data_IF_290009309289
#
_entry.id   IF_290009309289
#
_cell.length_a   1.000
_cell.length_b   1.000
_cell.length_c   1.000
_cell.angle_alpha   90.00
_cell.angle_beta   90.00
_cell.angle_gamma   90.00
#
_symmetry.space_group_name_H-M   'P 1'
#
loop_
_entity.id
_entity.type
_entity.pdbx_description
1 polymer ?
#
# COMPACT_ATOMS: atom_id res chain seq x y z
N UNK A 1 13.26 4.53 12.35
CA UNK A 1 12.43 4.10 13.20
C UNK A 1 11.14 3.29 12.80
N UNK A 2 9.99 4.03 12.30
CA UNK A 2 9.27 3.54 12.20
C UNK A 2 9.23 2.17 11.08
N UNK A 3 9.97 2.27 10.19
CA UNK A 3 10.14 1.65 9.51
C UNK A 3 10.78 -0.15 10.12
N UNK A 4 11.65 0.00 11.42
CA UNK A 4 12.14 -0.63 12.15
C UNK A 4 11.12 -1.51 13.29
N UNK A 5 10.21 -0.39 13.74
CA UNK A 5 9.29 -1.06 14.40
C UNK A 5 8.13 -2.03 13.36
N UNK A 6 7.90 -1.52 12.22
CA UNK A 6 6.86 -2.27 11.40
C UNK A 6 7.43 -3.33 10.84
N UNK A 7 8.81 -3.90 11.21
CA UNK A 7 9.62 -5.11 10.77
C UNK A 7 9.04 -6.25 11.98
N UNK A 8 9.48 -5.66 12.83
CA UNK A 8 9.12 -6.62 14.06
C UNK A 8 7.61 -7.02 14.71
N UNK A 9 6.59 -5.75 14.15
CA UNK A 9 5.23 -6.68 13.89
C UNK A 9 5.19 -7.57 13.44
N UNK A 10 5.63 -7.97 12.25
CA UNK A 10 5.34 -9.12 11.28
C UNK A 10 6.02 -10.17 11.78
N UNK A 11 7.09 -10.01 12.59
CA UNK A 11 7.73 -11.12 13.41
C UNK A 11 6.95 -11.62 14.12
N UNK A 12 6.16 -10.82 14.94
CA UNK A 12 4.90 -11.49 16.18
C UNK A 12 3.76 -11.65 15.97
N UNK A 13 3.11 -11.22 14.27
CA UNK A 13 1.85 -11.97 13.88
C UNK A 13 1.79 -13.09 13.65
N UNK A 14 2.60 -14.22 13.77
CA UNK A 14 2.72 -15.65 13.22
C UNK A 14 1.55 -16.48 14.24
N UNK A 15 0.09 -16.77 13.10
CA UNK A 15 -0.32 -17.28 14.61
C UNK A 15 -0.08 -18.75 14.80
N UNK A 16 -0.59 -19.30 15.97
CA UNK A 16 -0.31 -20.02 16.49
C UNK A 16 -0.43 -21.24 15.75
N UNK A 17 -1.95 -21.28 14.92
CA UNK A 17 -2.07 -22.32 14.06
C UNK A 17 -1.41 -23.25 13.25
N UNK A 18 -0.30 -22.24 12.62
CA UNK A 18 0.88 -23.14 11.54
C UNK A 18 1.30 -24.57 12.44
N UNK A 19 1.18 -24.85 13.52
CA UNK A 19 1.84 -26.07 14.28
C UNK A 19 1.13 -27.12 13.99
N UNK A 20 0.11 -27.26 13.38
CA UNK A 20 -0.66 -28.35 12.99
C UNK A 20 -0.47 -29.24 11.42
N UNK A 21 -0.16 -28.36 10.50
CA UNK A 21 0.07 -28.63 8.97
C UNK A 21 1.48 -28.23 8.19
N UNK A 22 2.22 -29.47 8.25
CA UNK A 22 3.82 -29.38 7.95
C UNK A 22 4.13 -28.59 6.53
N UNK A 23 3.40 -28.70 5.55
CA UNK A 23 3.49 -28.14 4.69
C UNK A 23 2.88 -26.34 4.43
N UNK A 24 2.02 -25.98 5.33
CA UNK A 24 2.09 -24.63 5.35
C UNK A 24 3.03 -23.61 5.83
N UNK A 25 3.57 -24.32 7.25
CA UNK A 25 4.65 -23.53 7.94
C UNK A 25 5.71 -22.71 6.84
N UNK A 26 6.28 -24.02 5.87
CA UNK A 26 7.37 -23.07 4.75
C UNK A 26 7.10 -22.25 3.97
N UNK A 27 5.89 -22.03 3.58
CA UNK A 27 5.09 -20.95 2.98
C UNK A 27 4.48 -19.63 3.67
N UNK A 28 4.47 -19.96 4.67
CA UNK A 28 3.61 -19.11 5.58
C UNK A 28 4.58 -17.23 6.01
N UNK A 29 5.82 -17.67 5.60
CA UNK A 29 6.89 -16.51 6.25
C UNK A 29 6.83 -15.45 4.59
N UNK A 30 6.97 -16.20 3.53
CA UNK A 30 7.20 -16.14 1.74
C UNK A 30 5.68 -15.16 1.92
N UNK A 31 4.23 -16.03 2.15
CA UNK A 31 3.05 -15.13 2.11
C UNK A 31 3.20 -14.13 2.62
N UNK A 32 3.42 -13.48 4.08
CA UNK A 32 3.47 -12.69 4.92
C UNK A 32 4.37 -11.55 4.20
N UNK A 33 5.53 -11.96 4.02
CA UNK A 33 6.42 -10.96 2.88
C UNK A 33 5.97 -10.24 2.32
N UNK A 34 5.10 -11.27 0.80
CA UNK A 34 4.34 -10.81 -0.40
C UNK A 34 3.45 -9.89 0.10
N UNK A 35 2.65 -10.17 1.14
CA UNK A 35 1.08 -9.16 1.59
C UNK A 35 1.94 -8.01 2.40
N UNK A 36 3.30 -8.05 2.51
CA UNK A 36 3.74 -6.82 3.29
C UNK A 36 4.90 -5.99 2.01
N UNK A 37 4.82 -6.76 1.02
CA UNK A 37 6.05 -6.15 -0.23
C UNK A 37 4.71 -5.40 -1.10
N UNK A 38 3.33 -6.26 -1.28
CA UNK A 38 2.29 -5.50 -1.72
C UNK A 38 1.86 -4.23 -1.59
N UNK A 39 1.27 -3.72 -0.36
CA UNK A 39 0.99 -2.69 0.33
C UNK A 39 2.27 -1.72 0.14
N UNK A 40 3.36 -1.90 0.69
CA UNK A 40 4.48 -0.70 1.03
C UNK A 40 4.56 -0.16 -0.66
N UNK A 41 5.13 -1.36 -1.58
CA UNK A 41 5.55 -0.49 -2.75
C UNK A 41 4.59 0.59 -3.20
N UNK A 42 3.44 0.27 -3.44
CA UNK A 42 2.31 0.95 -4.22
C UNK A 42 2.25 2.20 -3.72
N UNK A 43 2.16 1.98 -2.26
CA UNK A 43 1.89 3.60 -1.04
C UNK A 43 3.12 4.23 -1.36
N UNK A 44 4.15 3.52 -1.77
CA UNK A 44 5.59 4.42 -1.81
C UNK A 44 5.56 5.14 -3.01
N UNK A 45 5.17 4.24 -4.17
CA UNK A 45 5.29 4.73 -5.49
C UNK A 45 3.57 6.42 -5.86
N UNK A 46 2.68 5.65 -4.77
CA UNK A 46 1.53 6.59 -4.53
C UNK A 46 1.90 7.96 -4.04
N UNK A 47 2.85 7.85 -2.69
CA UNK A 47 3.21 9.34 -1.83
C UNK A 47 4.31 9.86 -3.04
N UNK A 48 5.09 9.23 -3.81
CA UNK A 48 5.75 9.96 -4.33
C UNK A 48 5.67 10.93 -6.09
N UNK A 49 4.02 10.45 -6.06
CA UNK A 49 2.74 10.84 -7.25
C UNK A 49 2.38 11.99 -6.72
N UNK A 50 1.69 11.76 -5.35
CA UNK A 50 1.14 12.55 -4.81
C UNK A 50 2.40 14.19 -4.29
N UNK A 51 3.25 13.67 -4.03
CA UNK A 51 4.50 14.70 -4.07
C UNK A 51 4.16 15.99 -5.11
N UNK A 52 4.14 15.24 -6.27
CA UNK A 52 4.53 15.67 -7.48
C UNK A 52 3.46 16.64 -8.19
N UNK A 53 2.44 15.78 -8.05
CA UNK A 53 0.85 16.30 -8.44
C UNK A 53 0.03 16.83 -7.59
N UNK A 54 0.45 16.81 -6.60
CA UNK A 54 -0.13 17.60 -5.11
C UNK A 54 -0.12 19.11 -5.34
N UNK A 55 1.09 19.73 -5.33
CA UNK A 55 2.19 21.02 -5.50
C UNK A 55 1.42 21.35 -6.91
N UNK A 56 1.78 20.86 -8.07
CA UNK A 56 0.91 21.23 -9.09
C UNK A 56 -0.66 21.18 -9.48
N UNK A 57 -1.08 20.61 -8.43
CA UNK A 57 -2.82 20.66 -8.24
C UNK A 57 -3.10 22.00 -7.80
N UNK A 58 -2.50 22.37 -6.84
CA UNK A 58 -2.74 24.14 -5.48
C UNK A 58 -2.24 25.08 -6.38
N UNK A 59 -1.35 24.61 -7.17
CA UNK A 59 -1.03 25.78 -7.70
C UNK A 59 -1.57 26.15 -9.37
N UNK A 60 -2.49 25.35 -9.43
CA UNK A 60 -3.42 25.54 -11.19
C UNK A 60 -4.60 25.86 -10.36
N UNK A 61 -5.00 25.48 -9.27
CA UNK A 61 -6.15 25.75 -8.01
C UNK A 61 -6.19 27.48 -8.25
N UNK A 62 -5.14 28.22 -7.52
CA UNK A 62 -4.69 29.58 -7.29
C UNK A 62 -4.76 30.41 -8.49
N UNK A 63 -4.52 29.65 -9.70
CA UNK A 63 -4.67 30.68 -10.82
C UNK A 63 -6.10 30.47 -11.94
N UNK A 64 -6.54 29.01 -11.58
CA UNK A 64 -7.89 28.91 -11.88
C UNK A 64 -8.87 27.91 -11.48
N UNK A 65 -9.49 28.44 -10.34
CA UNK A 65 -9.95 27.76 -8.87
C UNK A 65 -11.19 26.95 -9.64
N UNK A 66 -11.35 27.56 -11.26
CA UNK A 66 -12.49 26.31 -12.38
C UNK A 66 -12.18 25.41 -12.00
N UNK A 67 -10.86 25.19 -12.21
CA UNK A 67 -9.71 23.75 -12.66
C UNK A 67 -9.81 22.67 -11.46
N UNK A 68 -10.57 23.28 -10.29
CA UNK A 68 -10.71 22.27 -9.45
C UNK A 68 -10.97 20.52 -9.80
N UNK A 69 -11.50 20.70 -10.15
CA UNK A 69 -12.08 18.73 -10.72
C UNK A 69 -11.15 18.35 -11.48
N UNK A 70 -10.67 18.96 -12.04
CA UNK A 70 -9.47 18.47 -13.16
C UNK A 70 -8.16 18.01 -11.94
N UNK A 71 -7.49 18.97 -11.20
CA UNK A 71 -7.15 18.44 -10.18
C UNK A 71 -7.31 17.61 -9.16
N UNK A 72 -8.26 17.74 -8.69
CA UNK A 72 -8.70 16.72 -7.74
C UNK A 72 -8.67 14.86 -8.65
N UNK A 73 -9.47 14.85 -10.04
CA UNK A 73 -9.23 13.72 -10.04
C UNK A 73 -7.91 12.95 -10.80
N UNK A 74 -6.62 14.24 -11.26
CA UNK A 74 -5.24 14.19 -10.90
C UNK A 74 -4.53 13.32 -9.90
N UNK A 75 -4.97 14.04 -8.89
CA UNK A 75 -4.50 13.82 -7.42
C UNK A 75 -4.95 12.20 -7.12
N UNK A 76 -6.44 11.66 -7.34
CA UNK A 76 -7.19 10.21 -7.17
C UNK A 76 -6.76 9.51 -7.51
N UNK A 77 -6.42 9.78 -9.21
CA UNK A 77 -5.98 8.61 -10.13
C UNK A 77 -4.33 8.51 -9.27
N UNK A 78 -3.69 9.97 -9.14
CA UNK A 78 -2.55 8.94 -8.49
C UNK A 78 -2.45 7.85 -7.23
N UNK A 79 -3.92 8.24 -6.12
CA UNK A 79 -3.84 7.41 -4.84
C UNK A 79 -4.51 6.12 -5.71
N UNK A 80 -5.27 5.40 -6.49
CA UNK A 80 -5.36 4.62 -6.86
C UNK A 80 -4.26 3.16 -7.11
N UNK A 81 -3.19 3.74 -7.22
CA UNK A 81 -2.12 2.53 -7.31
C UNK A 81 -1.68 2.24 -5.97
N UNK A 82 -1.84 2.30 -4.79
CA UNK A 82 -1.78 2.35 -3.35
C UNK A 82 -3.04 1.28 -3.18
N UNK A 83 -4.76 1.76 -3.57
CA UNK A 83 -5.67 1.13 -3.55
C UNK A 83 -5.44 -0.31 -3.96
N UNK A 84 -5.04 -0.52 -5.29
CA UNK A 84 -4.42 -1.84 -5.95
C UNK A 84 -3.74 -2.62 -5.08
N UNK A 85 -2.49 -1.96 -4.50
CA UNK A 85 -1.73 -2.67 -3.82
C UNK A 85 -2.54 -3.18 -2.58
N UNK A 86 -3.15 -2.50 -2.03
CA UNK A 86 -4.35 -3.16 -0.74
C UNK A 86 -5.23 -4.27 -1.20
N UNK A 87 -5.51 -3.98 -2.62
CA UNK A 87 -6.46 -5.47 -2.65
C UNK A 87 -5.63 -6.66 -2.97
N UNK A 88 -4.69 -6.19 -3.53
CA UNK A 88 -3.81 -7.50 -3.98
C UNK A 88 -3.51 -8.31 -2.49
N UNK A 89 -2.78 -7.23 -1.75
CA UNK A 89 -2.95 -7.75 -0.22
C UNK A 89 -3.75 -8.13 0.52
N UNK A 90 -5.63 -7.74 0.53
CA UNK A 90 -6.09 -8.38 0.47
C UNK A 90 -6.76 -9.82 -0.12
N UNK A 91 -6.48 -9.95 -1.28
CA UNK A 91 -6.92 -11.14 -1.91
C UNK A 91 -5.61 -12.20 -1.92
N UNK A 92 -4.16 -12.09 -1.20
CA UNK A 92 -3.30 -12.96 -1.00
C UNK A 92 -3.49 -13.53 0.55
N UNK A 93 -4.22 -12.33 1.43
CA UNK A 93 -4.46 -12.15 2.67
C UNK A 93 -5.47 -13.45 3.29
N UNK A 94 -6.54 -13.38 1.91
CA UNK A 94 -7.97 -14.05 1.90
C UNK A 94 -7.56 -15.28 1.18
N UNK A 95 -6.81 -15.97 0.63
CA UNK A 95 -5.91 -16.73 0.34
C UNK A 95 -7.07 -17.59 -0.82
N UNK A 96 -7.29 -16.95 -1.70
CA UNK A 96 -8.11 -16.38 -3.25
C UNK A 96 -7.33 -16.64 -4.02
#
# INVERSE_FOLDING_TARGET
LLLMLGLSIVSASVPAEALTQPAQAENAWLTSLSIALAISLPALAAGYALAKSGTAAISSLVEKPETFFKAFLVVTLCEAIAIYGLIIAILLWLKI
#
